data_IF_210175567431
#
_entry.id   IF_210175567431
#
_cell.length_a   1.000
_cell.length_b   1.000
_cell.length_c   1.000
_cell.angle_alpha   90.00
_cell.angle_beta   90.00
_cell.angle_gamma   90.00
#
_symmetry.space_group_name_H-M   'P 1'
#
loop_
_entity.id
_entity.type
_entity.pdbx_description
1 polymer ?
#
# COMPACT_ATOMS: atom_id res chain seq x y z
N UNK A 1 -20.11 0.16 -61.57
CA UNK A 1 -20.85 -0.47 -61.67
C UNK A 1 -20.35 -2.42 -61.43
N UNK A 2 -21.59 -2.83 -60.19
CA UNK A 2 -21.52 -4.13 -59.81
C UNK A 2 -22.37 -3.66 -58.53
N UNK A 3 -23.51 -4.50 -58.98
CA UNK A 3 -24.87 -4.35 -57.90
C UNK A 3 -24.38 -5.60 -56.80
N UNK A 4 -25.34 -4.73 -55.50
CA UNK A 4 -25.24 -5.49 -54.37
C UNK A 4 -26.69 -6.74 -54.91
N UNK A 5 -26.54 -7.79 -54.13
CA UNK A 5 -27.31 -8.89 -53.92
C UNK A 5 -27.92 -9.13 -52.57
N UNK A 6 -29.09 -8.75 -51.65
CA UNK A 6 -29.03 -8.73 -50.68
C UNK A 6 -30.57 -10.28 -50.68
N UNK A 7 -29.86 -11.34 -49.97
CA UNK A 7 -30.44 -12.42 -49.89
C UNK A 7 -30.95 -12.15 -48.43
N UNK A 8 -32.12 -12.01 -47.76
CA UNK A 8 -33.11 -12.12 -46.82
C UNK A 8 -33.14 -13.80 -46.39
N UNK A 9 -33.06 -14.39 -45.10
CA UNK A 9 -33.53 -15.73 -45.11
C UNK A 9 -34.56 -15.55 -44.52
N UNK A 10 -36.18 -15.71 -44.42
CA UNK A 10 -36.97 -15.85 -43.33
C UNK A 10 -37.07 -17.24 -42.56
N UNK A 11 -36.83 -17.15 -41.25
CA UNK A 11 -37.24 -18.05 -40.10
C UNK A 11 -38.36 -18.31 -39.75
N UNK A 12 -39.22 -19.27 -40.40
CA UNK A 12 -40.77 -20.03 -39.84
C UNK A 12 -40.67 -20.21 -38.28
N UNK A 13 -41.47 -19.48 -37.68
CA UNK A 13 -41.78 -19.61 -35.76
C UNK A 13 -42.54 -20.93 -35.61
N UNK A 14 -41.64 -22.11 -35.60
CA UNK A 14 -42.75 -23.24 -35.27
C UNK A 14 -42.95 -23.02 -33.29
N UNK A 15 -44.02 -23.21 -33.28
CA UNK A 15 -44.53 -22.86 -32.18
C UNK A 15 -44.58 -24.16 -31.16
N UNK A 16 -43.41 -23.97 -29.65
CA UNK A 16 -43.26 -24.97 -29.02
C UNK A 16 -44.10 -24.11 -27.46
N UNK A 17 -45.50 -24.81 -27.10
CA UNK A 17 -45.97 -24.39 -26.11
C UNK A 17 -45.17 -25.01 -24.97
N UNK A 18 -44.32 -24.42 -23.51
CA UNK A 18 -44.33 -25.24 -22.90
C UNK A 18 -45.19 -25.13 -21.30
N UNK A 19 -45.81 -25.77 -21.30
CA UNK A 19 -46.49 -26.15 -20.07
C UNK A 19 -45.87 -25.72 -18.37
N UNK A 20 -46.25 -24.78 -17.68
CA UNK A 20 -45.83 -24.37 -16.78
C UNK A 20 -46.10 -24.63 -15.44
N UNK A 21 -46.08 -26.36 -15.62
CA UNK A 21 -46.52 -27.30 -14.44
C UNK A 21 -45.55 -28.03 -13.89
N UNK A 22 -44.26 -28.27 -14.49
CA UNK A 22 -43.21 -29.13 -14.39
C UNK A 22 -41.87 -28.47 -13.45
N UNK A 23 -41.96 -27.24 -12.99
CA UNK A 23 -41.04 -26.87 -12.27
C UNK A 23 -40.68 -26.18 -10.92
N UNK A 24 -41.26 -27.25 -10.41
CA UNK A 24 -41.15 -26.89 -9.10
C UNK A 24 -40.75 -28.30 -8.23
N UNK A 25 -39.26 -29.31 -8.02
CA UNK A 25 -39.25 -29.72 -7.23
C UNK A 25 -37.40 -30.18 -7.67
N UNK A 26 -36.56 -28.90 -7.58
CA UNK A 26 -35.64 -28.81 -7.20
C UNK A 26 -34.51 -28.56 -5.94
N UNK A 27 -34.90 -29.19 -5.15
CA UNK A 27 -34.30 -28.11 -3.41
C UNK A 27 -32.85 -28.20 -3.91
N UNK A 28 -31.62 -27.63 -4.48
CA UNK A 28 -30.23 -27.34 -4.22
C UNK A 28 -30.24 -26.11 -2.91
N UNK A 29 -30.00 -27.17 -1.84
CA UNK A 29 -29.94 -26.27 -0.91
C UNK A 29 -28.39 -25.35 -1.15
N UNK A 30 -28.54 -23.95 -1.72
CA UNK A 30 -27.10 -23.59 -1.61
C UNK A 30 -27.04 -23.20 -0.10
N UNK A 31 -25.65 -24.14 0.36
CA UNK A 31 -25.20 -23.25 1.53
C UNK A 31 -24.96 -21.80 1.71
N UNK A 32 -25.91 -20.66 2.00
CA UNK A 32 -25.84 -19.80 2.56
C UNK A 32 -24.46 -19.67 3.50
N UNK A 33 -23.13 -19.32 2.96
CA UNK A 33 -22.18 -19.18 3.81
C UNK A 33 -22.65 -18.25 4.79
N UNK A 34 -22.63 -18.84 6.38
CA UNK A 34 -22.85 -17.78 7.54
C UNK A 34 -22.08 -15.92 7.06
N UNK A 35 -23.17 -15.20 6.74
CA UNK A 35 -22.81 -13.95 7.03
C UNK A 35 -22.38 -13.47 8.24
N UNK A 36 -20.74 -13.53 8.09
CA UNK A 36 -19.84 -13.23 9.87
C UNK A 36 -20.87 -12.04 10.41
N UNK A 37 -21.19 -11.67 11.45
CA UNK A 37 -21.91 -10.55 11.83
C UNK A 37 -21.14 -9.74 11.77
N UNK A 38 -21.41 -7.91 11.11
CA UNK A 38 -20.53 -7.47 10.57
C UNK A 38 -20.39 -6.25 12.31
N UNK A 39 -19.67 -6.65 12.71
CA UNK A 39 -18.45 -6.03 13.83
C UNK A 39 -17.64 -5.31 13.11
N UNK A 40 -17.60 -4.05 12.75
CA UNK A 40 -16.97 -3.24 11.89
C UNK A 40 -15.63 -3.58 12.46
N UNK A 41 -15.00 -4.30 12.48
CA UNK A 41 -13.59 -4.33 13.12
C UNK A 41 -12.72 -3.37 12.55
N UNK A 42 -12.20 -2.41 13.78
CA UNK A 42 -11.69 -1.40 13.53
C UNK A 42 -9.97 -1.76 12.80
N UNK A 43 -9.68 -0.96 12.02
CA UNK A 43 -8.46 -1.14 11.72
C UNK A 43 -7.61 -0.72 12.63
N UNK A 44 -6.34 -1.41 13.11
CA UNK A 44 -5.57 -1.83 14.36
C UNK A 44 -4.57 -0.58 14.38
N UNK A 45 -4.44 -0.03 15.65
CA UNK A 45 -3.20 1.44 15.13
C UNK A 45 -1.97 1.21 16.16
N UNK A 46 -1.16 1.75 15.67
CA UNK A 46 0.33 1.29 16.47
C UNK A 46 0.47 2.91 17.13
N UNK A 47 1.07 2.54 18.44
CA UNK A 47 1.23 4.08 19.46
C UNK A 47 2.96 3.80 18.64
N UNK A 48 3.50 5.18 18.33
CA UNK A 48 4.64 5.30 17.55
C UNK A 48 5.37 6.33 18.49
N UNK A 49 4.70 6.70 19.82
CA UNK A 49 5.21 7.53 20.50
C UNK A 49 4.80 9.03 20.07
N UNK A 50 5.12 9.77 21.28
CA UNK A 50 4.74 11.19 20.93
C UNK A 50 2.68 11.59 20.17
N UNK A 51 2.20 10.95 20.94
CA UNK A 51 0.76 10.66 20.76
C UNK A 51 0.83 10.59 19.60
N UNK A 52 1.20 9.44 18.84
CA UNK A 52 1.32 9.69 17.64
C UNK A 52 0.57 8.47 17.35
N UNK A 53 -0.93 7.94 16.76
CA UNK A 53 -1.20 6.76 16.94
C UNK A 53 -1.62 6.22 15.16
N UNK A 54 -0.54 5.59 14.71
CA UNK A 54 -1.19 4.81 12.72
C UNK A 54 -1.42 4.39 12.86
N UNK A 55 -2.81 4.03 12.22
CA UNK A 55 -3.75 3.27 11.74
C UNK A 55 -2.44 1.89 10.75
N UNK A 56 -2.73 1.05 10.97
CA UNK A 56 -1.71 0.21 10.17
C UNK A 56 -1.89 -0.61 8.59
N UNK A 57 -3.10 -0.25 8.37
CA UNK A 57 -3.90 -0.11 7.16
C UNK A 57 -3.63 0.93 6.49
N UNK A 58 -2.55 1.80 5.00
CA UNK A 58 -2.45 2.57 4.73
C UNK A 58 -3.45 2.51 3.21
N UNK A 59 -3.75 3.57 2.26
CA UNK A 59 -4.00 3.77 1.16
C UNK A 59 -2.38 4.11 0.32
N UNK A 60 -1.72 3.37 -0.22
CA UNK A 60 -0.80 4.03 -0.97
C UNK A 60 -1.14 4.67 -2.50
N UNK A 61 -0.62 5.71 -2.73
CA UNK A 61 -1.33 6.56 -3.94
C UNK A 61 -0.09 6.51 -5.23
N UNK A 62 0.88 5.65 -4.80
CA UNK A 62 1.97 5.78 -6.02
C UNK A 62 1.43 5.61 -7.29
N UNK A 63 2.38 6.69 -8.03
CA UNK A 63 1.75 6.55 -9.66
C UNK A 63 0.36 6.63 -10.56
N UNK A 64 -0.42 7.57 -9.00
CA UNK A 64 -1.57 7.92 -9.37
C UNK A 64 -0.99 9.37 -9.99
N UNK A 65 -1.78 10.04 -10.62
CA UNK A 65 -2.41 12.03 -11.07
C UNK A 65 -3.53 12.64 -9.83
N UNK A 66 -3.13 13.40 -9.61
CA UNK A 66 -3.77 14.38 -8.85
C UNK A 66 -5.27 14.07 -8.68
N UNK A 67 -5.97 14.02 -9.40
CA UNK A 67 -7.52 13.34 -9.68
C UNK A 67 -7.35 12.12 -9.41
N UNK A 68 -6.66 11.22 -9.84
CA UNK A 68 -7.04 9.73 -9.23
C UNK A 68 -6.52 9.60 -7.91
N UNK A 69 -5.41 10.32 -7.33
CA UNK A 69 -5.25 10.37 -5.69
C UNK A 69 -6.50 10.89 -5.10
N UNK A 70 -6.98 11.67 -5.52
CA UNK A 70 -8.35 12.22 -4.73
C UNK A 70 -9.60 12.02 -4.89
N UNK A 71 -9.86 10.95 -5.43
CA UNK A 71 -10.85 9.95 -5.57
C UNK A 71 -10.51 8.79 -4.98
N UNK A 72 -9.28 8.00 -4.80
CA UNK A 72 -8.77 7.10 -3.93
C UNK A 72 -9.06 7.01 -2.63
N UNK A 73 -8.45 8.69 -2.30
CA UNK A 73 -8.29 9.25 -0.74
C UNK A 73 -9.78 8.79 -0.52
N UNK A 74 -10.88 9.89 -1.13
CA UNK A 74 -12.20 9.91 -0.48
C UNK A 74 -12.85 8.27 -0.57
N UNK A 75 -12.36 7.76 -1.43
CA UNK A 75 -12.75 6.29 -1.35
C UNK A 75 -12.44 5.36 -0.12
N UNK A 76 -11.47 5.40 0.00
CA UNK A 76 -10.54 5.01 1.34
C UNK A 76 -10.87 5.50 2.17
N UNK A 77 -11.06 6.89 2.62
CA UNK A 77 -12.37 7.08 3.58
C UNK A 77 -13.36 6.66 4.30
N UNK A 78 -14.20 6.74 2.95
CA UNK A 78 -15.65 5.80 3.15
C UNK A 78 -15.59 4.87 3.45
N UNK A 79 -14.29 3.74 3.20
CA UNK A 79 -14.37 2.51 3.64
C UNK A 79 -13.43 2.20 4.56
N UNK A 80 -13.28 3.36 5.98
CA UNK A 80 -12.63 3.32 6.66
C UNK A 80 -11.38 3.56 6.59
N UNK A 81 -10.64 3.51 6.46
CA UNK A 81 -9.09 3.74 5.88
C UNK A 81 -8.82 5.36 6.08
N UNK A 82 -7.99 6.01 6.62
CA UNK A 82 -7.51 7.09 7.29
C UNK A 82 -6.44 7.31 6.91
N UNK A 83 -5.44 6.15 7.01
CA UNK A 83 -4.05 6.18 6.65
C UNK A 83 -3.96 6.75 4.97
N UNK A 84 -3.15 7.79 4.72
CA UNK A 84 -2.52 7.80 3.46
C UNK A 84 -1.47 7.77 3.14
N UNK A 85 -0.75 6.81 2.37
CA UNK A 85 0.75 7.22 2.32
C UNK A 85 0.93 7.46 0.89
N UNK A 86 1.60 8.85 0.49
CA UNK A 86 1.82 9.34 -0.84
C UNK A 86 3.12 10.05 -0.66
N UNK A 87 3.27 9.98 -1.91
CA UNK A 87 4.85 10.94 -2.88
C UNK A 87 4.89 12.07 -2.75
N UNK A 88 5.64 12.93 -2.72
CA UNK A 88 5.89 14.48 -2.91
C UNK A 88 5.81 14.60 -4.54
N UNK A 89 4.76 15.47 -4.87
CA UNK A 89 4.79 15.98 -5.81
C UNK A 89 3.28 15.92 -6.45
N UNK A 90 2.68 15.31 -7.60
CA UNK A 90 1.61 15.20 -8.09
C UNK A 90 0.72 14.27 -7.15
N UNK A 91 1.15 13.35 -6.28
CA UNK A 91 0.22 12.71 -5.43
C UNK A 91 -0.26 13.24 -4.44
N UNK A 92 0.68 14.24 -3.78
CA UNK A 92 0.74 15.44 -2.70
C UNK A 92 -0.14 16.13 -2.95
N UNK A 93 -0.48 16.99 -4.35
CA UNK A 93 -1.15 17.60 -4.82
C UNK A 93 -2.82 17.56 -4.86
N UNK A 94 -2.99 15.93 -5.40
CA UNK A 94 -4.28 15.20 -4.81
C UNK A 94 -4.60 14.77 -3.16
N UNK A 95 -3.85 14.65 -2.50
CA UNK A 95 -4.46 14.98 -1.10
C UNK A 95 -4.59 16.06 -0.47
N UNK A 96 -3.92 17.07 -0.98
CA UNK A 96 -4.07 18.08 -0.96
C UNK A 96 -5.50 18.88 -1.37
N UNK A 97 -6.07 18.39 -2.36
CA UNK A 97 -7.40 19.11 -3.05
C UNK A 97 -8.47 18.09 -1.84
N UNK A 98 -8.29 16.89 -1.36
CA UNK A 98 -9.13 16.51 -0.71
C UNK A 98 -8.90 17.30 0.77
N UNK A 99 -8.15 17.70 1.46
CA UNK A 99 -7.67 18.73 2.67
C UNK A 99 -8.71 19.37 2.48
N UNK A 100 -8.95 20.21 1.68
CA UNK A 100 -10.15 21.69 1.62
C UNK A 100 -11.51 20.98 1.85
N UNK A 101 -11.80 19.96 1.83
CA UNK A 101 -12.99 19.21 1.86
C UNK A 101 -13.49 18.60 3.59
N UNK A 102 -12.32 17.84 3.84
CA UNK A 102 -11.99 16.85 5.14
C UNK A 102 -11.35 18.08 6.13
N UNK A 103 -12.10 17.63 7.27
CA UNK A 103 -11.04 18.00 8.93
C UNK A 103 -9.26 17.38 8.90
N UNK A 104 -8.95 18.19 9.31
CA UNK A 104 -7.01 17.40 8.83
C UNK A 104 -7.17 16.22 9.80
N UNK A 105 -7.82 16.33 10.82
CA UNK A 105 -7.49 14.95 11.95
C UNK A 105 -8.34 13.79 11.07
N UNK A 106 -9.24 13.76 10.41
CA UNK A 106 -9.58 12.01 9.66
C UNK A 106 -8.56 12.15 8.67
N UNK A 107 -7.64 12.40 8.62
CA UNK A 107 -6.57 11.87 7.79
C UNK A 107 -5.11 11.68 8.48
N UNK A 108 -4.44 10.29 8.24
CA UNK A 108 -3.22 9.88 8.71
C UNK A 108 -2.17 10.24 7.79
N UNK A 109 -1.13 11.05 7.74
CA UNK A 109 -0.68 11.60 6.92
C UNK A 109 0.89 11.34 6.87
N UNK A 110 0.77 9.93 5.60
CA UNK A 110 2.11 9.66 5.54
C UNK A 110 3.33 10.27 4.15
N UNK A 111 4.31 10.73 4.15
CA UNK A 111 4.77 11.20 2.78
C UNK A 111 6.72 10.89 3.06
N UNK A 112 7.16 10.73 1.97
CA UNK A 112 8.71 10.99 2.11
C UNK A 112 9.55 12.35 1.64
N UNK A 113 10.75 11.78 1.89
CA UNK A 113 11.86 12.69 1.21
C UNK A 113 12.24 12.42 -0.22
N UNK A 114 12.01 13.46 -0.90
CA UNK A 114 12.41 13.07 -2.24
C UNK A 114 14.06 12.37 -2.59
N UNK A 115 13.61 12.00 -3.08
CA UNK A 115 15.12 10.62 -3.61
C UNK A 115 16.36 11.26 -3.87
N UNK A 116 17.45 11.31 -3.31
CA UNK A 116 18.66 12.22 -4.12
C UNK A 116 19.38 11.11 -5.27
N UNK A 117 18.69 10.13 -5.35
CA UNK A 117 19.10 9.20 -6.14
C UNK A 117 19.59 9.43 -7.56
N UNK A 118 19.41 10.44 -7.91
CA UNK A 118 19.59 11.37 -9.32
C UNK A 118 20.83 11.82 -9.27
N UNK A 119 21.06 12.44 -7.81
CA UNK A 119 22.01 13.34 -8.07
C UNK A 119 23.44 12.87 -6.76
N UNK A 120 24.01 12.20 -7.38
CA UNK A 120 25.25 11.42 -6.48
C UNK A 120 26.49 12.47 -6.21
N UNK A 121 26.38 13.65 -6.61
CA UNK A 121 27.54 14.47 -6.30
C UNK A 121 27.01 16.01 -4.99
N UNK A 122 25.59 15.48 -4.33
CA UNK A 122 25.20 16.19 -3.22
C UNK A 122 26.10 16.15 -2.15
N UNK A 123 26.49 17.37 -1.83
CA UNK A 123 26.96 17.46 -0.64
C UNK A 123 25.99 17.16 0.62
N UNK A 124 26.36 16.79 2.29
CA UNK A 124 25.47 16.41 2.67
C UNK A 124 24.77 17.83 3.32
N UNK A 125 25.27 18.90 3.35
CA UNK A 125 24.82 20.28 3.89
C UNK A 125 23.47 20.48 2.87
N UNK A 126 24.00 20.48 1.38
CA UNK A 126 23.12 20.62 0.03
C UNK A 126 21.69 19.66 0.00
N UNK A 127 22.42 18.45 0.73
CA UNK A 127 21.08 17.39 0.85
C UNK A 127 20.09 17.68 2.04
N UNK A 128 20.61 18.09 3.33
CA UNK A 128 19.81 18.72 4.30
C UNK A 128 19.11 20.13 4.03
N UNK A 129 19.62 20.77 3.24
CA UNK A 129 18.50 22.02 2.50
C UNK A 129 17.77 21.75 2.09
N UNK A 130 17.72 20.56 1.07
CA UNK A 130 16.81 20.25 -0.11
C UNK A 130 15.35 19.81 1.00
N UNK A 131 15.71 19.19 2.18
CA UNK A 131 15.25 18.45 3.29
C UNK A 131 13.78 19.80 3.87
N UNK A 132 14.82 20.22 4.34
CA UNK A 132 14.17 21.40 4.87
C UNK A 132 13.40 22.52 3.87
N UNK A 133 13.47 22.83 2.67
CA UNK A 133 13.03 23.35 1.44
C UNK A 133 11.11 22.52 1.17
N UNK A 134 11.59 20.90 1.22
CA UNK A 134 11.06 20.30 0.88
C UNK A 134 9.44 20.34 1.94
N UNK A 135 10.28 19.90 3.35
CA UNK A 135 8.96 19.96 4.72
C UNK A 135 8.53 21.60 3.98
N UNK A 136 8.97 22.99 4.20
CA UNK A 136 8.09 23.89 3.93
C UNK A 136 7.27 23.21 2.71
N UNK A 137 7.48 23.26 1.74
CA UNK A 137 6.87 23.24 0.01
C UNK A 137 5.71 22.36 0.55
N UNK A 138 5.80 21.15 0.97
CA UNK A 138 4.55 20.01 1.05
C UNK A 138 3.70 20.38 2.06
N UNK A 139 4.16 21.37 3.15
CA UNK A 139 3.15 21.41 4.17
C UNK A 139 2.21 22.67 3.67
N UNK A 140 3.09 23.22 2.95
CA UNK A 140 2.36 24.65 2.32
C UNK A 140 1.55 24.55 1.16
N UNK A 141 1.59 23.13 0.52
CA UNK A 141 1.21 22.63 -0.58
C UNK A 141 -0.01 22.24 0.29
N UNK A 142 -0.33 21.07 1.04
CA UNK A 142 -1.25 20.44 1.65
C UNK A 142 -2.47 21.08 2.66
N UNK A 143 -1.62 22.54 3.04
CA UNK A 143 -2.28 23.58 3.69
C UNK A 143 -2.32 22.81 5.50
N UNK A 144 -1.44 22.33 5.97
CA UNK A 144 -1.37 21.97 6.95
C UNK A 144 -0.18 22.22 7.81
N UNK A 145 -0.18 22.53 9.49
CA UNK A 145 1.41 22.93 10.09
C UNK A 145 1.52 21.31 10.74
N UNK A 146 1.08 20.16 10.37
CA UNK A 146 2.11 18.86 10.73
C UNK A 146 1.34 17.99 9.75
N UNK A 147 2.78 17.25 9.13
CA UNK A 147 2.44 15.86 8.63
C UNK A 147 2.43 14.92 10.10
N UNK A 148 1.93 13.61 9.66
CA UNK A 148 2.00 12.56 11.04
C UNK A 148 3.14 12.04 10.66
N UNK A 149 3.90 11.51 9.54
CA UNK A 149 4.94 10.70 9.34
C UNK A 149 5.95 11.30 8.17
N UNK A 150 7.00 11.47 8.39
CA UNK A 150 7.48 11.74 7.36
C UNK A 150 8.85 10.56 7.23
N UNK A 151 9.41 10.17 6.26
CA UNK A 151 10.19 9.10 5.79
C UNK A 151 11.21 9.18 4.68
N UNK A 152 12.18 8.99 5.35
CA UNK A 152 13.71 8.94 4.89
C UNK A 152 14.22 8.05 3.49
N UNK A 153 14.00 8.71 2.60
CA UNK A 153 14.65 7.35 1.53
C UNK A 153 16.19 6.88 1.33
N UNK A 154 16.20 6.10 1.33
CA UNK A 154 17.32 4.92 1.29
C UNK A 154 18.31 6.17 0.40
N UNK A 155 19.72 6.29 0.31
CA UNK A 155 20.84 6.55 -0.23
C UNK A 155 22.57 5.71 0.35
N UNK A 156 23.17 5.60 -0.79
CA UNK A 156 24.36 4.77 -0.51
C UNK A 156 25.56 5.69 0.34
N UNK A 157 25.02 6.85 0.75
CA UNK A 157 26.14 7.97 1.22
C UNK A 157 25.60 8.32 2.95
N UNK A 158 26.27 7.43 3.47
CA UNK A 158 26.21 7.93 4.96
C UNK A 158 26.13 9.26 6.00
N UNK A 159 27.14 9.78 4.97
CA UNK A 159 26.82 11.75 5.70
C UNK A 159 25.69 12.44 5.40
N UNK A 160 24.93 11.80 4.48
CA UNK A 160 23.86 12.34 3.38
C UNK A 160 22.47 11.88 4.21
N UNK A 161 22.95 10.24 4.63
CA UNK A 161 21.74 9.82 5.57
C UNK A 161 21.62 10.82 7.17
N UNK A 162 22.60 10.90 7.65
CA UNK A 162 22.61 11.38 9.02
C UNK A 162 22.37 12.61 8.75
N UNK A 163 23.23 13.78 7.63
CA UNK A 163 22.52 15.35 7.86
C UNK A 163 21.18 15.34 7.18
N UNK A 164 20.22 14.63 6.48
CA UNK A 164 18.76 14.97 6.40
C UNK A 164 17.98 14.22 7.43
N UNK A 165 18.57 13.25 8.15
CA UNK A 165 17.97 12.75 9.50
C UNK A 165 18.12 13.50 10.43
N UNK A 166 19.08 14.54 10.79
CA UNK A 166 18.99 15.50 11.85
C UNK A 166 17.70 16.82 11.31
N UNK A 167 17.68 16.98 9.71
CA UNK A 167 16.52 17.96 9.84
C UNK A 167 15.32 17.49 9.65
N UNK A 168 15.00 16.13 9.52
CA UNK A 168 13.63 15.70 10.30
C UNK A 168 13.20 15.49 11.99
N UNK A 169 14.48 14.98 12.55
CA UNK A 169 14.50 15.00 13.57
C UNK A 169 14.53 16.57 14.97
N UNK A 170 14.94 17.65 13.71
CA UNK A 170 14.73 18.88 14.27
C UNK A 170 13.47 19.54 14.20
N UNK A 171 12.77 18.73 13.20
CA UNK A 171 11.23 19.25 12.33
C UNK A 171 10.12 18.75 13.31
N UNK A 172 10.62 17.20 13.80
CA UNK A 172 9.55 16.66 14.58
C UNK A 172 9.60 17.23 16.23
N UNK A 173 11.04 17.44 16.83
CA UNK A 173 11.23 18.40 17.99
C UNK A 173 10.04 20.24 17.69
N UNK A 174 10.44 20.30 16.50
CA UNK A 174 9.23 21.46 16.28
C UNK A 174 8.10 21.54 16.38
N UNK A 175 7.50 20.20 16.27
CA UNK A 175 5.84 19.77 16.06
C UNK A 175 5.17 19.72 14.70
N UNK A 176 6.37 20.24 13.70
CA UNK A 176 5.77 19.87 12.36
C UNK A 176 5.57 18.24 11.60
N UNK A 177 6.30 17.51 12.67
CA UNK A 177 6.39 16.29 11.68
C UNK A 177 6.17 15.54 13.41
N UNK A 178 4.86 14.43 13.27
CA UNK A 178 4.96 13.55 14.11
C UNK A 178 5.47 12.82 14.60
N UNK A 179 5.84 11.98 13.09
CA UNK A 179 6.69 10.80 13.29
C UNK A 179 7.91 10.44 12.48
N UNK A 180 8.79 9.56 12.74
CA UNK A 180 10.01 9.23 11.64
C UNK A 180 10.13 7.90 11.13
N UNK A 181 10.23 7.47 10.02
CA UNK A 181 10.52 6.56 9.42
C UNK A 181 11.67 6.68 8.04
N UNK A 182 11.77 5.48 7.97
CA UNK A 182 13.03 5.19 6.99
C UNK A 182 12.42 4.33 5.58
N UNK A 183 12.49 4.36 4.38
CA UNK A 183 12.41 3.46 3.52
C UNK A 183 13.28 2.88 2.46
N UNK A 184 13.37 1.56 2.22
CA UNK A 184 13.90 0.43 1.84
C UNK A 184 15.38 0.81 2.49
N UNK A 185 15.75 0.81 3.93
CA UNK A 185 17.07 0.44 4.56
C UNK A 185 17.22 -0.69 5.04
N UNK A 186 18.18 -1.45 4.54
CA UNK A 186 19.04 -2.77 4.84
C UNK A 186 20.00 -2.49 5.68
N UNK A 187 20.04 -3.51 7.12
CA UNK A 187 21.10 -3.60 8.29
C UNK A 187 22.27 -2.30 7.90
N UNK A 188 22.69 -2.62 7.02
CA UNK A 188 24.15 -1.46 6.91
C UNK A 188 23.82 -0.15 6.89
N UNK A 189 22.55 0.64 6.46
CA UNK A 189 21.87 1.98 6.44
C UNK A 189 21.11 1.90 7.98
N UNK A 190 20.44 1.31 7.81
CA UNK A 190 20.04 1.40 9.76
C UNK A 190 21.25 1.51 10.83
N UNK A 191 22.30 0.51 10.65
CA UNK A 191 23.52 0.96 11.04
C UNK A 191 24.18 2.36 10.76
N UNK A 192 24.48 2.61 9.85
CA UNK A 192 24.66 3.87 9.59
C UNK A 192 23.86 5.48 10.18
N UNK A 193 22.24 5.42 10.02
CA UNK A 193 21.49 5.96 10.54
C UNK A 193 21.67 6.26 12.24
N UNK A 194 21.66 4.75 13.15
CA UNK A 194 21.27 4.32 14.18
C UNK A 194 22.75 5.00 15.09
N UNK A 195 24.03 5.28 14.40
CA UNK A 195 25.06 5.43 15.04
C UNK A 195 25.18 7.39 15.91
N UNK A 196 24.02 7.76 14.96
CA UNK A 196 24.28 9.17 15.22
C UNK A 196 22.57 10.11 15.26
N UNK A 197 21.37 9.15 15.10
CA UNK A 197 20.42 9.41 15.25
C UNK A 197 20.00 9.62 17.02
N UNK A 198 19.13 10.58 17.38
CA UNK A 198 19.07 10.95 18.53
C UNK A 198 17.29 10.57 18.72
N UNK A 199 16.77 10.46 17.41
CA UNK A 199 15.48 9.82 17.42
C UNK A 199 15.33 8.94 16.72
N UNK A 200 15.19 7.49 17.14
CA UNK A 200 15.30 6.34 16.21
C UNK A 200 13.81 6.45 15.43
N UNK A 201 14.26 5.70 13.87
CA UNK A 201 13.65 5.33 12.80
C UNK A 201 12.27 4.64 14.09
N UNK A 202 10.74 5.01 13.53
CA UNK A 202 9.43 4.45 14.00
C UNK A 202 9.45 3.11 13.66
N UNK A 203 9.35 3.40 12.20
CA UNK A 203 8.83 2.23 10.75
C UNK A 203 10.65 2.32 10.01
N UNK A 204 10.45 0.95 8.99
CA UNK A 204 11.19 0.80 8.16
C UNK A 204 9.89 0.44 7.01
N UNK A 205 10.16 0.97 6.20
CA UNK A 205 9.26 1.04 4.98
C UNK A 205 9.89 0.59 4.41
N UNK A 206 9.36 -1.23 3.49
CA UNK A 206 9.79 -1.76 2.55
C UNK A 206 8.81 -2.71 1.64
N UNK A 207 9.41 -3.24 0.62
CA UNK A 207 8.51 -4.52 -0.01
C UNK A 207 8.42 -5.77 0.51
N UNK A 208 7.64 -6.14 1.38
CA UNK A 208 7.09 -7.18 1.73
C UNK A 208 5.98 -8.07 1.49
N UNK A 209 6.06 -9.34 0.83
CA UNK A 209 4.95 -10.26 0.23
C UNK A 209 4.96 -11.02 0.74
N UNK A 210 3.57 -12.21 0.55
CA UNK A 210 4.24 -14.23 0.45
C UNK A 210 5.23 -14.38 -0.76
N UNK A 211 6.09 -15.28 -0.20
CA UNK A 211 7.13 -15.70 -1.37
C UNK A 211 8.32 -15.21 -0.61
N UNK A 212 8.53 -13.85 0.53
CA UNK A 212 10.25 -13.46 0.86
C UNK A 212 9.82 -13.84 2.38
N UNK A 213 9.24 -14.33 2.78
CA UNK A 213 9.40 -15.51 4.56
C UNK A 213 8.68 -14.32 5.40
N UNK A 214 8.73 -14.99 6.10
CA UNK A 214 8.20 -14.31 7.00
C UNK A 214 9.15 -12.98 7.87
N UNK A 215 10.49 -13.47 7.68
CA UNK A 215 11.56 -12.17 8.02
C UNK A 215 12.54 -11.56 7.05
N UNK A 216 11.92 -11.49 5.98
CA UNK A 216 12.31 -10.78 4.87
C UNK A 216 13.22 -10.97 4.77
N UNK A 217 14.26 -12.07 4.84
CA UNK A 217 15.35 -12.34 4.80
C UNK A 217 16.04 -11.95 6.11
N UNK A 218 15.77 -12.07 7.09
CA UNK A 218 16.58 -11.66 8.13
C UNK A 218 16.17 -9.86 8.31
N UNK A 219 15.55 -9.20 7.95
CA UNK A 219 15.57 -7.71 8.16
C UNK A 219 15.13 -6.99 8.68
N UNK A 220 13.46 -7.63 9.49
CA UNK A 220 12.59 -7.50 9.67
C UNK A 220 12.85 -7.71 11.63
N UNK A 221 13.24 -8.87 11.75
CA UNK A 221 14.20 -9.40 12.86
C UNK A 221 15.53 -8.53 13.03
N UNK A 222 15.72 -7.53 12.21
CA UNK A 222 17.25 -7.10 12.27
C UNK A 222 16.50 -6.03 12.78
N UNK A 223 15.46 -5.19 12.04
CA UNK A 223 15.09 -3.86 12.29
C UNK A 223 14.10 -4.19 13.93
N UNK A 224 13.64 -4.92 14.31
CA UNK A 224 12.81 -5.36 15.34
C UNK A 224 13.98 -5.47 16.67
N UNK A 225 14.66 -5.82 16.97
CA UNK A 225 16.16 -5.57 17.70
C UNK A 225 16.04 -4.56 18.03
N UNK A 226 16.14 -3.40 16.98
CA UNK A 226 16.58 -1.97 17.34
C UNK A 226 15.61 -1.09 17.51
N UNK A 227 13.86 -1.71 17.80
CA UNK A 227 12.91 -0.83 18.09
C UNK A 227 12.37 -0.53 16.47
N UNK A 228 12.94 -1.04 15.72
CA UNK A 228 12.07 -0.53 14.59
C UNK A 228 10.94 -1.67 13.73
N UNK A 229 9.87 -0.85 13.73
CA UNK A 229 8.52 -1.44 13.00
C UNK A 229 8.59 -1.72 11.72
N UNK A 230 8.07 -2.79 10.94
CA UNK A 230 8.11 -2.91 9.55
C UNK A 230 6.92 -2.38 8.97
N UNK A 231 6.52 -1.68 7.99
CA UNK A 231 5.43 -1.08 6.97
C UNK A 231 5.73 -1.29 5.55
N UNK A 232 4.68 -2.92 5.31
CA UNK A 232 5.13 -2.86 3.91
C UNK A 232 4.62 -2.44 2.84
N UNK A 233 5.10 -1.86 1.90
CA UNK A 233 4.68 -1.74 0.60
C UNK A 233 4.76 -3.35 -0.13
N UNK A 234 4.04 -3.31 -1.43
CA UNK A 234 4.54 -4.14 -2.35
C UNK A 234 3.46 -5.56 -1.64
N UNK A 235 2.94 -5.22 -1.18
CA UNK A 235 1.88 -6.66 -0.42
C UNK A 235 1.47 -7.88 -1.51
N UNK A 236 1.48 -7.73 -2.91
CA UNK A 236 0.69 -8.20 -4.00
C UNK A 236 1.59 -8.31 -4.88
N UNK A 237 3.10 -7.87 -4.68
CA UNK A 237 3.97 -7.89 -5.54
C UNK A 237 4.55 -6.25 -6.49
N UNK A 238 6.18 -6.08 -6.60
CA UNK A 238 6.51 -4.88 -7.02
C UNK A 238 7.13 -5.12 -8.24
N UNK A 239 6.66 -4.25 -9.08
CA UNK A 239 6.59 -2.84 -9.23
C UNK A 239 4.91 -2.87 -9.30
N UNK A 240 3.74 -4.07 -9.57
CA UNK A 240 2.71 -3.96 -9.23
C UNK A 240 2.27 -5.70 -8.89
N UNK A 241 1.11 -5.37 -9.21
CA UNK A 241 0.63 -7.76 -8.64
C UNK A 241 1.08 -8.52 -9.38
N UNK A 242 1.41 -9.55 -8.72
CA UNK A 242 3.05 -10.50 -9.41
C UNK A 242 1.43 -11.46 -9.46
N UNK A 243 1.88 -12.32 -10.66
CA UNK A 243 0.70 -13.45 -10.98
C UNK A 243 1.39 -14.80 -9.78
N UNK A 244 2.90 -14.80 -9.65
CA UNK A 244 2.75 -15.67 -8.53
C UNK A 244 2.25 -15.45 -7.06
N UNK A 245 1.89 -14.60 -6.96
CA UNK A 245 1.05 -13.84 -5.38
C UNK A 245 -0.90 -14.25 -5.78
N UNK A 246 -0.92 -13.61 -6.75
CA UNK A 246 -2.50 -13.57 -7.51
C UNK A 246 -2.98 -14.80 -7.90
N UNK A 247 -1.97 -15.97 -8.24
CA UNK A 247 -2.70 -16.90 -8.84
C UNK A 247 -1.92 -18.26 -7.93
N UNK A 248 -1.31 -17.95 -6.82
CA UNK A 248 -0.83 -19.46 -6.22
C UNK A 248 -2.13 -19.91 -5.25
N UNK A 249 -2.08 -21.04 -5.62
CA UNK A 249 -2.77 -22.06 -5.22
C UNK A 249 -3.33 -22.22 -3.37
N UNK A 250 -2.03 -21.79 -2.58
CA UNK A 250 -2.49 -21.62 -1.72
C UNK A 250 -2.82 -20.29 -1.58
N UNK A 251 -2.55 -19.06 -1.61
CA UNK A 251 -3.32 -17.96 -1.47
C UNK A 251 -5.00 -18.22 -2.00
N UNK A 252 -5.46 -18.55 -3.11
CA UNK A 252 -6.69 -19.07 -3.67
C UNK A 252 -7.38 -20.17 -2.84
N UNK A 253 -6.78 -21.25 -2.44
CA UNK A 253 -7.72 -21.97 -1.16
C UNK A 253 -7.99 -21.54 -0.06
N UNK A 254 -7.11 -21.06 0.66
CA UNK A 254 -7.10 -20.11 1.59
C UNK A 254 -7.89 -18.97 1.55
N UNK A 255 -8.21 -17.81 0.31
CA UNK A 255 -9.09 -16.79 0.32
C UNK A 255 -10.42 -17.43 -0.05
N UNK A 256 -10.86 -18.38 -0.77
CA UNK A 256 -12.03 -19.07 -1.13
C UNK A 256 -12.65 -19.53 0.16
N UNK A 257 -11.95 -20.41 1.00
CA UNK A 257 -12.18 -20.75 2.38
C UNK A 257 -13.08 -19.26 3.32
N UNK A 258 -12.49 -18.30 3.09
CA UNK A 258 -12.76 -16.84 4.08
C UNK A 258 -13.89 -16.58 3.00
N UNK A 259 -14.02 -16.13 1.78
CA UNK A 259 -14.31 -15.85 0.79
C UNK A 259 -14.29 -14.29 0.50
N UNK A 260 -12.88 -14.39 0.27
CA UNK A 260 -11.61 -13.16 0.31
C UNK A 260 -10.64 -13.17 -1.36
N UNK A 261 -10.27 -12.60 -1.38
CA UNK A 261 -9.29 -12.49 -2.73
C UNK A 261 -7.72 -13.29 -2.50
N UNK A 262 -6.89 -13.78 -3.03
CA UNK A 262 -5.40 -13.72 -2.47
C UNK A 262 -5.15 -12.69 -2.27
N UNK A 263 -5.15 -11.34 -2.69
CA UNK A 263 -4.47 -10.20 -2.41
C UNK A 263 -4.91 -10.13 -1.25
N UNK A 264 -6.10 -9.78 -0.71
CA UNK A 264 -6.80 -9.78 1.03
C UNK A 264 -5.72 -11.31 1.74
N UNK A 265 -5.67 -12.01 1.20
CA UNK A 265 -5.22 -13.00 2.26
C UNK A 265 -3.24 -12.75 1.97
N UNK A 266 -2.96 -11.93 1.50
CA UNK A 266 -1.18 -11.68 1.27
C UNK A 266 -1.30 -10.41 2.30
N UNK A 267 -2.32 -9.55 2.04
CA UNK A 267 -2.37 -8.27 3.27
C UNK A 267 -2.65 -8.71 4.32
N UNK A 268 -3.96 -9.82 4.93
CA UNK A 268 -4.05 -10.08 6.24
C UNK A 268 -2.77 -10.79 6.55
N UNK A 269 -2.08 -11.29 5.95
CA UNK A 269 -0.87 -12.27 6.54
C UNK A 269 0.36 -11.66 7.24
N UNK A 270 0.33 -10.30 6.30
CA UNK A 270 1.76 -8.97 6.89
C UNK A 270 1.13 -8.55 7.90
N UNK A 271 -0.57 -7.92 8.07
CA UNK A 271 -0.91 -7.79 9.50
C UNK A 271 -1.06 -8.79 10.57
N UNK A 272 -1.47 -9.75 10.34
CA UNK A 272 -1.12 -10.88 11.63
C UNK A 272 0.79 -11.30 11.66
N UNK A 273 1.64 -10.39 11.13
CA UNK A 273 2.96 -10.76 11.70
C UNK A 273 3.48 -9.85 12.34
N UNK A 274 2.33 -8.56 12.36
CA UNK A 274 2.23 -7.67 13.12
C UNK A 274 2.74 -6.62 12.18
N UNK A 275 2.72 -5.97 11.07
CA UNK A 275 3.34 -5.78 10.25
C UNK A 275 1.99 -4.40 10.19
N UNK A 276 2.35 -2.92 9.60
CA UNK A 276 1.36 -2.19 8.55
C UNK A 276 1.48 -2.96 7.28
N UNK A 277 0.64 -2.28 6.39
CA UNK A 277 0.31 -2.45 5.28
C UNK A 277 -0.13 -1.11 4.06
N UNK A 278 0.84 -0.98 3.53
CA UNK A 278 0.40 0.28 2.30
C UNK A 278 0.10 -0.42 0.90
N UNK A 279 -1.08 -0.38 1.04
CA UNK A 279 -2.21 -1.42 0.21
C UNK A 279 -2.67 0.04 -1.34
N UNK A 280 -1.64 -0.34 -2.79
CA UNK A 280 -2.20 -0.18 -3.34
C UNK A 280 -3.61 -0.09 -3.68
N UNK A 281 -4.92 1.13 -4.44
CA UNK A 281 -5.94 1.11 -4.97
C UNK A 281 -6.07 0.43 -6.24
N UNK A 282 -5.91 -1.23 -6.07
CA UNK A 282 -6.30 -2.40 -6.96
C UNK A 282 -7.70 -2.50 -6.70
N UNK A 283 -8.24 -3.22 -7.57
CA UNK A 283 -9.49 -3.89 -8.18
C UNK A 283 -9.23 -5.54 -7.32
N UNK A 284 -7.96 -5.82 -7.38
CA UNK A 284 -7.08 -7.35 -6.34
C UNK A 284 -7.59 -6.94 -4.64
N UNK A 285 -7.64 -5.31 -4.38
CA UNK A 285 -7.54 -5.28 -2.58
C UNK A 285 -9.41 -4.82 -2.73
N UNK A 286 -10.15 -4.36 -3.65
CA UNK A 286 -11.31 -3.94 -3.56
C UNK A 286 -11.38 -2.36 -3.58
N UNK A 287 -10.40 -1.97 -3.78
CA UNK A 287 -10.21 -0.36 -3.59
C UNK A 287 -9.74 -0.04 -5.05
N UNK A 288 -10.10 -0.83 -6.01
CA UNK A 288 -10.21 -0.13 -7.49
C UNK A 288 -10.98 1.06 -7.64
N UNK A 289 -9.98 2.21 -7.82
CA UNK A 289 -10.63 3.34 -8.56
C UNK A 289 -11.20 3.18 -9.84
N UNK A 290 -10.85 2.62 -10.15
CA UNK A 290 -11.65 2.16 -11.65
C UNK A 290 -13.31 1.62 -11.22
N UNK A 291 -13.72 1.17 -10.04
CA UNK A 291 -14.70 0.56 -9.96
C UNK A 291 -15.82 2.13 -9.51
N UNK A 292 -14.89 3.20 -9.05
CA UNK A 292 -15.74 4.41 -8.47
C UNK A 292 -16.13 4.99 -9.69
N UNK A 293 -17.52 5.91 -9.82
CA UNK A 293 -18.37 6.27 -10.91
C UNK A 293 -17.35 7.92 -10.43
N UNK A 294 -17.45 8.68 -11.76
CA UNK A 294 -16.91 10.07 -12.03
C UNK A 294 -17.56 10.66 -11.25
N UNK A 295 -18.21 10.36 -10.46
CA UNK A 295 -19.58 11.28 -9.06
C UNK A 295 -19.01 10.85 -7.74
N UNK A 296 -18.01 10.07 -7.86
CA UNK A 296 -17.57 9.54 -6.27
C UNK A 296 -18.15 8.53 -5.52
N UNK A 297 -19.59 8.08 -6.37
CA UNK A 297 -20.16 6.94 -6.21
C UNK A 297 -19.03 5.19 -6.30
N UNK A 298 -19.28 4.88 -5.50
CA UNK A 298 -18.66 3.82 -5.38
C UNK A 298 -19.34 1.98 -5.68
N UNK A 299 -19.14 1.15 -6.40
CA UNK A 299 -19.96 -0.23 -6.09
C UNK A 299 -20.36 -0.39 -5.00
N UNK A 300 -21.77 -0.54 -4.75
CA UNK A 300 -22.06 -1.33 -3.25
C UNK A 300 -21.17 -2.52 -2.76
N UNK A 301 -20.70 -2.60 -2.12
CA UNK A 301 -20.57 -3.98 -1.70
C UNK A 301 -18.42 -3.42 -1.57
N UNK A 302 -18.01 -2.67 -1.91
CA UNK A 302 -16.77 -2.08 -2.22
C UNK A 302 -16.01 -2.08 -0.84
N UNK A 303 -16.83 -1.27 0.44
CA UNK A 303 -16.56 -1.03 1.65
C UNK A 303 -16.42 -2.22 2.15
N UNK A 304 -17.54 -3.02 2.33
CA UNK A 304 -17.27 -4.43 2.90
C UNK A 304 -15.87 -5.42 2.58
N UNK A 305 -15.50 -4.99 1.19
CA UNK A 305 -14.26 -5.98 0.63
C UNK A 305 -12.51 -5.22 1.18
N UNK A 306 -12.86 -4.00 1.50
CA UNK A 306 -11.46 -3.21 1.73
C UNK A 306 -11.51 -3.32 3.89
N UNK A 307 -12.78 -3.33 4.36
CA UNK A 307 -12.70 -4.16 5.76
C UNK A 307 -12.88 -5.65 5.97
N UNK A 308 -13.03 -6.46 4.83
CA UNK A 308 -12.78 -7.97 5.06
C UNK A 308 -11.38 -8.19 5.11
N UNK A 309 -10.54 -7.34 5.28
CA UNK A 309 -8.76 -7.69 5.57
C UNK A 309 -8.82 -7.99 7.00
N UNK A 310 -9.80 -6.76 7.64
CA UNK A 310 -9.69 -6.65 9.02
C UNK A 310 -10.69 -8.08 9.80
N UNK A 311 -11.51 -8.79 9.10
CA UNK A 311 -12.44 -9.31 9.03
C UNK A 311 -12.51 -10.80 9.29
N UNK A 312 -11.13 -11.00 9.36
CA UNK A 312 -10.63 -12.89 9.26
C UNK A 312 -9.41 -12.84 9.95
N UNK A 313 -9.20 -13.75 10.13
CA UNK A 313 -8.07 -14.37 10.91
C UNK A 313 -7.71 -15.68 10.19
N UNK A 314 -6.31 -15.60 9.79
CA UNK A 314 -5.19 -16.73 9.07
C UNK A 314 -5.35 -17.83 10.68
N UNK A 315 -5.40 -18.80 10.44
CA UNK A 315 -5.02 -20.33 11.61
C UNK A 315 -3.74 -20.08 11.21
N UNK A 316 -3.22 -20.25 12.20
CA UNK A 316 -1.94 -21.02 12.80
C UNK A 316 -0.93 -21.64 11.27
N UNK A 317 -1.86 -22.74 11.18
CA UNK A 317 -1.34 -23.70 9.47
C UNK A 317 -1.17 -22.50 8.61
N UNK A 318 -2.16 -21.68 8.36
CA UNK A 318 -2.42 -21.28 6.90
C UNK A 318 -0.95 -20.15 7.10
N UNK A 319 -0.54 -19.58 8.37
CA UNK A 319 0.26 -18.84 8.16
C UNK A 319 1.24 -19.16 8.01
N UNK A 320 1.83 -20.49 8.56
CA UNK A 320 2.93 -21.22 8.11
C UNK A 320 3.01 -22.13 6.48
N UNK A 321 1.75 -21.92 5.64
CA UNK A 321 1.85 -22.87 4.84
C UNK A 321 1.98 -21.28 3.92
N UNK A 322 1.60 -20.34 4.24
CA UNK A 322 2.18 -19.00 3.29
C UNK A 322 3.52 -18.61 3.26
N UNK A 323 4.21 -18.97 4.62
CA UNK A 323 5.83 -18.73 5.56
C UNK A 323 6.04 -19.43 4.32
N UNK A 324 5.87 -20.55 4.11
CA UNK A 324 6.95 -21.72 3.05
C UNK A 324 6.84 -21.38 1.43
N UNK A 325 6.22 -20.26 1.19
CA UNK A 325 6.11 -19.71 -0.37
C UNK A 325 7.64 -19.42 -0.39
N UNK A 326 7.61 -19.65 -1.12
CA UNK A 326 9.40 -18.71 -2.17
C UNK A 326 9.63 -18.17 -3.46
N UNK A 327 9.58 -16.74 -3.37
CA UNK A 327 9.62 -16.31 -4.84
C UNK A 327 11.26 -15.99 -4.41
N UNK A 328 12.11 -16.74 -5.46
CA UNK A 328 13.58 -16.18 -5.87
C UNK A 328 14.00 -15.04 -5.80
N UNK A 329 13.53 -14.63 -6.73
CA UNK A 329 13.71 -13.31 -6.69
C UNK A 329 13.26 -11.70 -5.88
N UNK A 330 12.81 -12.26 -5.00
CA UNK A 330 12.09 -11.23 -3.71
C UNK A 330 12.93 -10.81 -3.24
N UNK A 331 13.52 -9.33 -3.03
CA UNK A 331 14.39 -8.38 -2.11
C UNK A 331 13.60 -7.85 -1.56
N UNK A 332 14.04 -7.23 0.18
CA UNK A 332 13.21 -6.78 0.60
C UNK A 332 13.24 -5.13 0.24
N UNK A 333 15.03 -4.71 0.05
CA UNK A 333 15.12 -3.05 -0.26
C UNK A 333 15.05 -3.00 -2.21
N UNK A 334 14.20 -3.31 -2.65
CA UNK A 334 14.50 -3.59 -3.80
C UNK A 334 15.11 -2.82 -5.00
N UNK A 335 14.76 -1.34 -4.22
CA UNK A 335 15.09 -0.04 -5.04
C UNK A 335 16.67 0.83 -4.50
N UNK A 336 16.96 0.27 -2.91
CA UNK A 336 17.87 0.33 -2.44
C UNK A 336 19.47 0.00 -3.26
N UNK A 337 19.91 0.77 -3.93
CA UNK A 337 21.41 0.24 -4.19
C UNK A 337 22.78 0.05 -3.18
N UNK A 338 22.13 0.74 -2.30
CA UNK A 338 23.09 0.42 -1.08
C UNK A 338 22.90 -1.37 -0.49
N UNK A 339 21.90 -1.68 -0.75
CA UNK A 339 21.51 -2.98 0.00
C UNK A 339 21.55 -4.16 -1.09
N UNK A 340 21.54 -3.71 -2.37
CA UNK A 340 21.28 -4.39 -4.05
C UNK A 340 22.43 -4.09 -4.64
N UNK A 341 23.92 -3.76 -4.28
CA UNK A 341 24.72 -3.48 -5.50
C UNK A 341 24.31 -3.92 -7.05
N UNK A 342 23.88 -5.14 -7.02
CA UNK A 342 23.71 -5.54 -8.69
C UNK A 342 22.31 -4.94 -9.02
N UNK A 343 21.49 -4.01 -8.34
CA UNK A 343 20.63 -3.53 -9.26
C UNK A 343 21.40 -2.39 -10.38
N UNK A 344 21.32 -3.05 -11.86
CA UNK A 344 21.98 -2.20 -12.56
C UNK A 344 21.33 -1.02 -12.43
N UNK A 345 22.26 -0.19 -13.47
CA UNK A 345 21.36 1.09 -13.82
C UNK A 345 20.27 1.12 -14.64
N UNK A 346 19.47 -0.24 -14.82
CA UNK A 346 18.79 -0.21 -15.92
C UNK A 346 17.38 -0.53 -15.33
N UNK A 347 17.14 -0.26 -14.05
CA UNK A 347 15.43 -0.30 -13.82
C UNK A 347 14.72 0.80 -14.53
N UNK A 348 14.52 0.51 -15.64
CA UNK A 348 13.32 1.28 -16.15
C UNK A 348 12.05 1.42 -16.29
N UNK A 349 11.68 0.72 -14.84
CA UNK A 349 10.16 0.61 -14.49
C UNK A 349 10.10 0.80 -12.72
N UNK A 350 11.64 1.58 -12.24
CA UNK A 350 10.82 2.46 -11.23
C UNK A 350 9.96 3.51 -11.64
N UNK A 351 8.62 3.65 -11.45
CA UNK A 351 7.29 4.70 -11.49
C UNK A 351 7.83 5.70 -11.12
N UNK A 352 8.92 5.98 -10.07
CA UNK A 352 8.74 7.46 -9.52
C UNK A 352 10.44 7.65 -10.09
N UNK A 353 10.72 7.82 -10.86
CA UNK A 353 11.97 8.19 -12.10
C UNK A 353 11.88 9.17 -12.90
N UNK A 354 9.95 9.20 -13.32
CA UNK A 354 9.48 10.26 -13.90
C UNK A 354 8.71 11.23 -13.45
N UNK A 355 9.37 11.99 -11.93
CA UNK A 355 8.94 13.24 -11.34
C UNK A 355 9.50 13.69 -10.54
#
# INVERSE_FOLDING_TARGET
MATMHLLALACTASGLTLDRRTLLRGSGAALAAPLLPAHAASIPTWDLGNGVAMPTLALNTVGLTAEATERAVKFAVDAGISHVDFHPGIERDGVARVLKSLPRDALFLTTKVRSPQNNLDLTPAAAADLVKRQLEEDRKILGVEKVDMWMLRETPNCDIIQAQWRVLEDAQRAGVVGALGVVNYCEKQLDCLLRSARVKPALDYYCLHPGMGPDAHGLRSYAAKRGVKTFAYGAIGEPGPAPEILENDVLRKIGAKYGVSPAQVAVRWNLQHGNAVSARPTAEFGLGVSACRADGSCASGLRDRAFAVAGFALTKQEMRDIDALAAPDAVPCLFSKACNPDLGTGNAADPLRKT
#
